data_IF_796989380911
#
_entry.id   IF_796989380911
#
_cell.length_a   1.000
_cell.length_b   1.000
_cell.length_c   1.000
_cell.angle_alpha   90.00
_cell.angle_beta   90.00
_cell.angle_gamma   90.00
#
_symmetry.space_group_name_H-M   'P 1'
#
loop_
_entity.id
_entity.type
_entity.pdbx_description
1 polymer ?
#
# COMPACT_ATOMS: atom_id res chain seq x y z
N UNK A 1 26.44 -24.12 -2.57
CA UNK A 1 25.13 -23.45 -3.11
C UNK A 1 24.72 -24.05 -4.08
N UNK A 2 23.41 -24.38 -3.75
CA UNK A 2 22.67 -25.15 -4.72
C UNK A 2 22.00 -24.38 -6.48
N UNK A 3 22.06 -24.82 -7.13
CA UNK A 3 22.04 -23.51 -8.48
C UNK A 3 20.11 -23.69 -8.25
N UNK A 4 19.36 -23.94 -7.92
CA UNK A 4 17.47 -23.92 -7.23
C UNK A 4 18.42 -22.69 -6.28
N UNK A 5 18.93 -22.74 -5.14
CA UNK A 5 18.89 -21.33 -4.18
C UNK A 5 19.63 -20.23 -4.84
N UNK A 6 20.20 -20.36 -5.65
CA UNK A 6 20.91 -18.99 -6.36
C UNK A 6 19.69 -18.22 -7.42
N UNK A 7 18.67 -19.41 -8.25
CA UNK A 7 17.59 -18.79 -8.46
C UNK A 7 16.62 -18.36 -7.63
N UNK A 8 16.18 -18.70 -6.50
CA UNK A 8 15.43 -18.25 -5.20
C UNK A 8 15.74 -16.77 -5.02
N UNK A 9 17.09 -16.87 -4.65
CA UNK A 9 17.66 -15.30 -4.30
C UNK A 9 17.54 -14.38 -5.25
N UNK A 10 17.59 -14.80 -6.55
CA UNK A 10 17.36 -13.50 -7.34
C UNK A 10 16.01 -13.25 -8.08
N UNK A 11 15.04 -14.31 -8.07
CA UNK A 11 13.65 -14.04 -8.32
C UNK A 11 13.05 -13.25 -7.07
N UNK A 12 13.19 -13.79 -5.65
CA UNK A 12 13.10 -12.58 -4.34
C UNK A 12 13.72 -10.99 -4.32
N UNK A 13 14.82 -10.79 -4.89
CA UNK A 13 15.37 -9.34 -5.39
C UNK A 13 15.17 -8.65 -6.48
N UNK A 14 14.36 -9.64 -7.37
CA UNK A 14 14.05 -8.71 -8.97
C UNK A 14 12.63 -8.35 -8.46
N UNK A 15 11.56 -9.53 -7.49
CA UNK A 15 10.07 -9.15 -6.95
C UNK A 15 10.25 -7.80 -6.25
N UNK A 16 11.23 -8.00 -5.32
CA UNK A 16 11.35 -6.65 -4.40
C UNK A 16 11.58 -5.49 -5.31
N UNK A 17 12.47 -5.55 -5.80
CA UNK A 17 13.08 -4.44 -6.67
C UNK A 17 11.56 -3.70 -7.27
N UNK A 18 10.61 -4.70 -8.15
CA UNK A 18 9.55 -4.26 -8.77
C UNK A 18 8.33 -3.74 -7.69
N UNK A 19 8.14 -4.34 -6.60
CA UNK A 19 7.59 -3.43 -5.50
C UNK A 19 7.75 -2.23 -4.79
N UNK A 20 9.54 -2.26 -4.34
CA UNK A 20 9.26 -0.88 -4.25
C UNK A 20 9.19 0.09 -4.99
N UNK A 21 9.78 0.08 -6.79
CA UNK A 21 9.71 0.73 -7.72
C UNK A 21 8.01 1.48 -8.01
N UNK A 22 7.10 0.37 -7.91
CA UNK A 22 5.47 0.38 -8.04
C UNK A 22 4.99 1.38 -7.06
N UNK A 23 5.78 1.32 -5.58
CA UNK A 23 5.48 1.79 -4.66
C UNK A 23 6.22 3.64 -4.89
N UNK A 24 7.14 3.69 -5.68
CA UNK A 24 7.62 5.19 -5.43
C UNK A 24 6.80 5.48 -7.12
N UNK A 25 6.81 4.76 -7.92
CA UNK A 25 6.37 5.36 -9.56
C UNK A 25 4.78 6.00 -9.15
N UNK A 26 4.02 5.13 -8.24
CA UNK A 26 3.01 6.15 -7.38
C UNK A 26 3.09 7.32 -6.95
N UNK A 27 4.05 7.31 -6.59
CA UNK A 27 4.45 8.82 -5.66
C UNK A 27 5.57 9.60 -6.31
N UNK A 28 5.44 9.41 -8.22
CA UNK A 28 5.71 10.72 -8.74
C UNK A 28 6.46 11.63 -8.47
N UNK A 29 5.30 12.60 -7.88
CA UNK A 29 5.36 13.57 -7.16
C UNK A 29 5.26 13.74 -5.41
N UNK A 30 6.34 13.81 -4.67
CA UNK A 30 5.97 14.78 -3.24
C UNK A 30 5.10 14.98 -3.18
N UNK A 31 4.49 14.43 -2.00
CA UNK A 31 3.09 14.82 -2.53
C UNK A 31 2.89 16.05 -1.35
N UNK A 32 2.48 17.51 -1.92
CA UNK A 32 2.51 18.70 -1.66
C UNK A 32 1.88 19.07 -0.49
N UNK A 33 2.45 19.70 0.25
CA UNK A 33 2.35 19.86 1.87
C UNK A 33 0.67 20.56 1.65
N UNK A 34 0.09 19.54 2.42
CA UNK A 34 -1.32 19.62 2.52
C UNK A 34 -2.01 19.83 1.87
N UNK A 35 -1.97 18.17 1.09
CA UNK A 35 -2.59 17.91 -0.21
C UNK A 35 -3.62 16.93 0.12
N UNK A 36 -3.00 16.05 1.56
CA UNK A 36 -4.00 15.77 2.57
C UNK A 36 -5.43 16.19 2.47
N UNK A 37 -5.14 17.28 3.36
CA UNK A 37 -6.09 18.09 3.51
C UNK A 37 -6.57 19.08 2.75
N UNK A 38 -6.04 19.26 1.58
CA UNK A 38 -7.02 20.05 -0.11
C UNK A 38 -8.11 19.13 -0.17
N UNK A 39 -7.70 17.61 -0.19
CA UNK A 39 -8.86 16.70 -0.55
C UNK A 39 -9.82 16.55 0.41
N UNK A 40 -9.39 16.34 1.31
CA UNK A 40 -10.30 16.05 2.95
C UNK A 40 -10.97 18.06 2.26
N UNK A 41 -11.07 18.60 2.33
CA UNK A 41 -12.07 19.86 2.03
C UNK A 41 -12.63 19.97 1.19
N UNK A 42 -12.45 19.63 -0.06
CA UNK A 42 -12.83 19.32 -1.42
C UNK A 42 -13.90 18.06 -0.92
N UNK A 43 -14.24 17.27 0.17
CA UNK A 43 -14.38 16.04 -0.45
C UNK A 43 -16.18 16.31 -0.28
N UNK A 44 -17.31 15.86 -0.75
CA UNK A 44 -18.10 16.04 -0.66
C UNK A 44 -19.26 15.63 1.00
N UNK A 45 -18.29 14.70 1.44
CA UNK A 45 -18.40 13.95 3.07
C UNK A 45 -17.98 14.98 4.22
N UNK A 46 -17.78 16.16 3.72
CA UNK A 46 -17.09 16.76 4.77
C UNK A 46 -18.56 17.43 5.75
N UNK A 47 -18.90 17.55 7.04
CA UNK A 47 -19.51 17.24 7.77
C UNK A 47 -20.89 16.51 7.59
N UNK A 48 -20.67 15.34 7.05
CA UNK A 48 -22.01 14.08 7.04
C UNK A 48 -21.01 13.25 8.64
N UNK A 49 -22.02 12.69 9.31
CA UNK A 49 -21.93 11.67 10.32
C UNK A 49 -21.20 10.21 9.91
N UNK A 50 -19.28 10.34 9.63
CA UNK A 50 -19.06 9.63 9.25
C UNK A 50 -18.45 8.42 10.09
N UNK A 51 -19.04 7.60 10.77
CA UNK A 51 -18.34 6.34 11.50
C UNK A 51 -17.03 5.96 11.37
N UNK A 52 -15.77 6.36 11.77
CA UNK A 52 -14.77 6.09 11.76
C UNK A 52 -14.01 5.10 12.22
N UNK A 53 -14.97 4.48 13.33
CA UNK A 53 -15.18 3.14 14.31
C UNK A 53 -14.31 2.20 13.11
N UNK A 54 -13.23 1.60 12.91
CA UNK A 54 -12.89 0.16 12.21
C UNK A 54 -13.26 -0.81 13.06
N UNK A 55 -14.59 -1.52 12.42
CA UNK A 55 -15.04 -2.94 12.60
C UNK A 55 -13.52 -4.10 12.84
N UNK A 56 -13.59 -5.03 14.38
CA UNK A 56 -12.27 -5.57 14.07
C UNK A 56 -13.17 -6.74 13.85
N UNK A 57 -12.80 -7.55 12.57
CA UNK A 57 -13.68 -8.83 12.33
C UNK A 57 -12.45 -9.72 12.28
N UNK A 58 -12.64 -11.01 12.86
CA UNK A 58 -12.12 -12.19 13.16
C UNK A 58 -11.36 -12.69 11.69
N UNK A 59 -12.02 -11.94 10.70
CA UNK A 59 -11.22 -12.36 8.97
C UNK A 59 -12.11 -13.41 8.50
N UNK A 60 -11.48 -13.80 7.22
CA UNK A 60 -11.92 -15.07 6.69
C UNK A 60 -10.88 -16.18 7.07
N UNK A 61 -11.71 -17.30 7.24
CA UNK A 61 -10.57 -18.62 7.02
C UNK A 61 -10.02 -18.52 5.74
N UNK A 62 -8.45 -18.97 6.23
CA UNK A 62 -7.97 -19.09 4.94
C UNK A 62 -7.54 -20.66 5.65
N UNK A 63 -7.77 -21.61 4.54
CA UNK A 63 -6.88 -22.72 4.73
C UNK A 63 -5.55 -22.25 3.79
N UNK A 64 -3.87 -22.69 4.39
CA UNK A 64 -3.08 -22.29 4.41
C UNK A 64 -2.25 -24.19 4.02
#
# INVERSE_FOLDING_TARGET
MDTAQKRAIRNYRRRLAKRSMARFDAATEPPSKGGILAALRRSPLVGTDLNFTRSRDTGRKVDL
#
